data_IF_212404138979
#
_entry.id   IF_212404138979
#
_cell.length_a   1.000
_cell.length_b   1.000
_cell.length_c   1.000
_cell.angle_alpha   90.00
_cell.angle_beta   90.00
_cell.angle_gamma   90.00
#
_symmetry.space_group_name_H-M   'P 1'
#
loop_
_entity.id
_entity.type
_entity.pdbx_description
1 polymer ?
#
# COMPACT_ATOMS: atom_id res chain seq x y z
N UNK A 1 30.12 -22.93 0.05
CA UNK A 1 30.22 -24.83 0.15
C UNK A 1 28.37 -25.33 0.52
N UNK A 2 28.39 -26.51 -0.14
CA UNK A 2 27.03 -26.82 -0.35
C UNK A 2 26.51 -27.21 1.05
N UNK A 3 25.72 -27.09 1.49
CA UNK A 3 25.20 -27.95 2.75
C UNK A 3 25.01 -29.34 2.51
N UNK A 4 25.18 -30.13 3.48
CA UNK A 4 25.27 -31.68 3.61
C UNK A 4 23.62 -32.49 3.87
N UNK A 5 23.16 -33.10 3.28
CA UNK A 5 21.38 -33.51 3.34
C UNK A 5 21.20 -33.54 4.74
N UNK A 6 21.75 -34.33 6.09
CA UNK A 6 21.71 -34.28 7.37
C UNK A 6 21.49 -32.92 7.88
N UNK A 7 22.30 -31.93 7.44
CA UNK A 7 21.96 -30.66 7.66
C UNK A 7 20.77 -30.15 7.22
N UNK A 8 20.28 -30.36 6.20
CA UNK A 8 18.92 -30.03 5.58
C UNK A 8 17.79 -30.45 6.50
N UNK A 9 17.88 -32.19 6.32
CA UNK A 9 16.80 -32.74 7.21
C UNK A 9 16.55 -32.21 9.02
N UNK A 10 17.88 -31.63 9.26
CA UNK A 10 17.70 -31.76 10.44
C UNK A 10 17.22 -30.19 11.06
N UNK A 11 17.13 -29.05 10.05
CA UNK A 11 16.70 -27.75 10.02
C UNK A 11 15.72 -28.02 9.52
N UNK A 12 15.37 -28.38 8.40
CA UNK A 12 14.58 -27.64 7.46
C UNK A 12 13.06 -28.87 7.41
N UNK A 13 13.43 -29.97 7.82
CA UNK A 13 12.56 -31.35 7.32
C UNK A 13 12.77 -31.90 6.44
N UNK A 14 13.19 -31.63 5.28
CA UNK A 14 13.06 -32.00 4.15
C UNK A 14 14.21 -31.62 3.56
N UNK A 15 14.65 -32.50 2.37
CA UNK A 15 16.07 -32.72 1.57
C UNK A 15 15.68 -32.02 0.24
N UNK A 16 13.91 -31.10 -0.01
CA UNK A 16 13.67 -30.92 -1.30
C UNK A 16 14.42 -28.51 -1.00
N UNK A 17 14.82 -28.64 -1.93
CA UNK A 17 15.36 -26.73 -2.40
C UNK A 17 14.14 -26.42 -2.17
N UNK A 18 13.60 -26.64 -3.21
CA UNK A 18 12.17 -25.45 -3.03
C UNK A 18 11.56 -24.76 -1.73
N UNK A 19 11.10 -25.94 -1.02
CA UNK A 19 10.35 -25.62 0.61
C UNK A 19 11.59 -24.89 1.59
N UNK A 20 12.72 -25.19 1.16
CA UNK A 20 14.14 -25.03 2.12
C UNK A 20 14.35 -23.37 2.31
N UNK A 21 13.88 -23.22 -0.05
CA UNK A 21 14.12 -21.39 0.43
C UNK A 21 13.07 -20.52 0.29
N UNK A 22 11.84 -21.75 0.31
CA UNK A 22 10.66 -20.33 0.66
C UNK A 22 10.41 -19.98 2.11
N UNK A 23 11.00 -21.22 2.96
CA UNK A 23 11.06 -20.79 4.70
C UNK A 23 12.54 -20.03 4.67
N UNK A 24 13.55 -19.88 3.80
CA UNK A 24 14.51 -19.19 4.06
C UNK A 24 14.19 -17.54 3.83
N UNK A 25 13.10 -17.69 2.87
CA UNK A 25 12.87 -15.76 2.54
C UNK A 25 11.98 -15.20 2.86
N UNK A 26 10.94 -16.31 3.54
CA UNK A 26 10.47 -15.82 4.57
C UNK A 26 10.54 -16.00 5.81
N UNK A 27 11.15 -16.05 6.66
CA UNK A 27 11.80 -16.44 8.24
C UNK A 27 13.45 -15.40 8.45
N UNK A 28 14.05 -15.58 7.10
CA UNK A 28 15.52 -15.24 7.09
C UNK A 28 15.75 -13.76 6.81
N UNK A 29 16.68 -13.34 7.35
CA UNK A 29 17.67 -11.94 7.19
C UNK A 29 18.08 -11.88 5.62
N UNK A 30 17.45 -11.26 4.99
CA UNK A 30 18.13 -10.84 3.46
C UNK A 30 19.41 -9.99 3.90
N UNK A 31 21.02 -10.18 3.96
CA UNK A 31 21.94 -9.33 3.84
C UNK A 31 22.33 -8.89 2.55
N UNK A 32 21.82 -7.73 2.54
CA UNK A 32 22.36 -6.65 1.04
C UNK A 32 23.11 -6.01 1.33
N UNK A 33 24.21 -6.00 0.23
CA UNK A 33 25.05 -5.01 0.38
C UNK A 33 24.73 -3.80 0.66
N UNK A 34 25.66 -2.95 1.07
CA UNK A 34 25.45 -1.34 1.64
C UNK A 34 24.49 -0.45 0.03
N UNK A 35 25.80 -0.81 -0.75
CA UNK A 35 25.25 -0.50 -2.12
C UNK A 35 23.70 -0.88 -2.77
N UNK A 36 23.40 -2.02 -2.47
CA UNK A 36 21.97 -2.77 -2.86
C UNK A 36 21.29 -1.90 -2.41
N UNK A 37 21.08 -1.86 -0.88
CA UNK A 37 20.44 -1.01 0.19
C UNK A 37 20.21 0.14 -0.39
N UNK A 38 21.62 1.34 -0.32
CA UNK A 38 21.44 2.51 -0.86
C UNK A 38 20.66 2.23 -2.23
N UNK A 39 20.78 1.49 -2.80
CA UNK A 39 20.20 2.06 -4.50
C UNK A 39 18.55 1.70 -4.42
N UNK A 40 17.98 0.47 -3.73
CA UNK A 40 16.64 0.43 -3.55
C UNK A 40 16.38 1.78 -2.59
N UNK A 41 17.25 2.24 -1.71
CA UNK A 41 16.17 3.45 -0.61
C UNK A 41 15.75 4.52 -1.78
N UNK A 42 17.27 4.63 -2.57
CA UNK A 42 16.78 5.85 -3.62
C UNK A 42 15.64 5.34 -4.31
N UNK A 43 15.61 4.57 -5.04
CA UNK A 43 14.50 4.04 -5.78
C UNK A 43 13.14 3.97 -5.25
N UNK A 44 12.94 3.67 -4.27
CA UNK A 44 11.71 3.74 -3.26
C UNK A 44 11.48 5.29 -2.83
N UNK A 45 12.18 5.96 -2.56
CA UNK A 45 12.53 7.41 -2.50
C UNK A 45 11.80 8.03 -3.42
N UNK A 46 11.93 8.09 -4.49
CA UNK A 46 11.79 8.23 -5.77
C UNK A 46 10.67 8.19 -5.93
N UNK A 47 10.23 7.01 -5.97
CA UNK A 47 8.70 6.37 -6.41
C UNK A 47 7.75 6.92 -5.45
N UNK A 48 7.92 7.15 -3.73
CA UNK A 48 7.62 7.96 -2.67
C UNK A 48 6.79 9.56 -3.65
N UNK A 49 8.02 10.20 -3.83
CA UNK A 49 7.82 11.03 -3.96
C UNK A 49 7.30 11.50 -5.38
N UNK A 50 7.03 10.57 -6.05
CA UNK A 50 6.42 10.76 -7.56
C UNK A 50 5.17 10.66 -7.43
N UNK A 51 4.48 9.51 -5.95
CA UNK A 51 3.34 9.97 -5.65
C UNK A 51 2.82 10.90 -4.91
N UNK A 52 3.48 10.80 -4.27
CA UNK A 52 3.23 12.66 -3.20
C UNK A 52 2.64 13.48 -4.52
N UNK A 53 3.43 13.44 -5.48
CA UNK A 53 3.39 14.86 -6.41
C UNK A 53 2.06 14.57 -6.54
N UNK A 54 1.90 13.09 -7.64
CA UNK A 54 0.67 12.78 -8.49
C UNK A 54 -0.32 13.12 -7.37
N UNK A 55 -1.10 12.72 -6.39
CA UNK A 55 -1.87 12.54 -5.36
C UNK A 55 -1.82 13.79 -4.75
N UNK A 56 -0.92 14.68 -4.34
CA UNK A 56 -0.73 15.87 -3.00
C UNK A 56 -1.00 17.21 -4.38
N UNK A 57 -1.91 17.88 -3.73
CA UNK A 57 -2.22 19.14 -3.88
C UNK A 57 -1.97 19.53 -3.18
N UNK A 58 -2.02 21.35 -2.78
CA UNK A 58 -2.06 22.43 -2.06
C UNK A 58 -3.21 22.48 -2.24
N UNK A 59 -3.83 22.87 -0.70
CA UNK A 59 -4.98 23.50 -0.31
C UNK A 59 -5.24 24.84 -0.68
N UNK A 60 -4.59 25.43 -0.81
CA UNK A 60 -4.23 26.72 -1.06
C UNK A 60 -4.66 27.39 -2.87
N UNK A 61 -3.78 26.37 -3.64
CA UNK A 61 -3.77 26.96 -4.73
C UNK A 61 -4.68 25.62 -6.09
N UNK A 62 -4.73 24.80 -5.29
CA UNK A 62 -5.16 23.71 -5.75
C UNK A 62 -3.90 22.98 -6.95
N UNK A 63 -3.15 23.55 -6.73
CA UNK A 63 -2.12 22.90 -7.94
C UNK A 63 -1.34 21.33 -7.48
N UNK A 64 -0.68 21.02 -8.28
CA UNK A 64 0.21 19.60 -7.09
C UNK A 64 1.36 20.60 -6.91
N UNK A 65 2.65 20.10 -6.05
CA UNK A 65 3.52 20.71 -5.63
C UNK A 65 4.42 19.73 -6.25
N UNK A 66 5.83 20.94 -6.75
CA UNK A 66 6.67 20.45 -7.71
C UNK A 66 7.49 19.01 -6.86
N UNK A 67 7.81 18.26 -7.25
CA UNK A 67 9.04 17.48 -6.86
C UNK A 67 10.03 17.78 -5.83
N UNK A 68 10.75 18.77 -6.44
CA UNK A 68 11.69 19.38 -5.56
C UNK A 68 11.29 20.58 -4.09
N UNK A 69 10.02 20.13 -4.23
CA UNK A 69 9.20 21.04 -2.83
C UNK A 69 8.98 19.70 -2.44
N UNK A 70 8.90 18.56 -2.80
CA UNK A 70 8.16 17.29 -1.90
C UNK A 70 9.51 16.74 -1.65
N UNK A 71 10.64 17.08 -2.13
CA UNK A 71 12.27 16.26 -1.66
C UNK A 71 13.00 17.26 -0.42
N UNK A 72 12.33 18.37 -0.41
CA UNK A 72 12.82 18.95 0.93
C UNK A 72 12.72 18.62 1.74
N UNK A 73 10.82 19.01 1.88
CA UNK A 73 10.55 18.67 3.00
C UNK A 73 10.71 17.18 3.25
N UNK A 74 10.73 16.30 2.36
CA UNK A 74 11.00 14.94 3.21
C UNK A 74 12.35 14.76 3.89
N UNK A 75 13.48 15.39 3.27
CA UNK A 75 14.78 15.59 3.71
C UNK A 75 14.66 16.88 5.00
N UNK A 76 14.09 17.98 5.64
CA UNK A 76 13.88 18.31 6.38
C UNK A 76 12.70 17.66 7.59
N UNK A 77 11.70 16.74 7.29
CA UNK A 77 11.08 15.87 7.97
C UNK A 77 12.10 14.42 8.71
N UNK A 78 12.96 14.31 7.59
CA UNK A 78 14.09 13.05 8.06
C UNK A 78 13.66 11.99 7.60
N UNK A 79 12.70 11.63 6.68
CA UNK A 79 12.20 10.77 6.34
C UNK A 79 12.87 9.94 5.35
N UNK A 80 12.87 8.36 5.75
CA UNK A 80 14.01 7.22 5.51
C UNK A 80 12.89 6.47 4.76
N UNK A 81 12.93 6.35 3.41
CA UNK A 81 12.59 4.93 2.98
C UNK A 81 12.88 4.00 3.18
N UNK A 82 12.33 2.49 3.23
CA UNK A 82 12.44 1.39 4.02
C UNK A 82 12.36 0.38 2.60
N UNK A 83 13.18 -0.32 2.26
CA UNK A 83 12.92 -0.71 0.52
C UNK A 83 12.20 -2.16 0.85
N UNK A 84 11.85 -2.89 2.18
CA UNK A 84 11.11 -3.95 2.36
C UNK A 84 9.42 -3.73 2.44
N UNK A 85 9.31 -2.37 2.56
CA UNK A 85 7.39 -1.48 2.64
C UNK A 85 6.97 -1.78 2.01
N UNK A 86 6.04 -1.54 1.73
CA UNK A 86 5.29 -1.49 0.49
C UNK A 86 5.41 0.03 0.33
N UNK A 87 4.87 0.62 -1.31
CA UNK A 87 5.38 2.15 -1.46
C UNK A 87 4.11 2.86 -1.05
N UNK A 88 2.76 2.41 -1.03
CA UNK A 88 1.68 2.97 -0.31
C UNK A 88 1.57 3.46 1.02
N UNK A 89 1.85 2.14 1.87
CA UNK A 89 2.53 2.54 3.66
C UNK A 89 3.12 3.47 3.80
N UNK A 90 4.18 4.04 2.54
CA UNK A 90 5.32 4.64 3.07
C UNK A 90 4.62 6.32 2.79
N UNK A 91 4.07 6.53 1.28
CA UNK A 91 3.60 7.44 1.15
C UNK A 91 2.91 8.28 2.27
N UNK A 92 1.58 7.12 2.77
CA UNK A 92 1.16 7.69 3.67
C UNK A 92 1.48 8.27 5.20
N UNK A 93 2.99 7.12 5.43
CA UNK A 93 3.58 6.91 6.47
C UNK A 93 4.37 9.28 6.28
N UNK A 94 4.97 9.68 4.96
CA UNK A 94 6.00 10.06 4.66
C UNK A 94 4.28 11.97 4.76
N UNK A 95 3.26 11.54 4.01
CA UNK A 95 2.86 12.40 3.96
C UNK A 95 2.41 13.37 5.48
N UNK A 96 2.39 11.79 6.30
CA UNK A 96 1.72 12.15 8.00
C UNK A 96 2.81 13.86 8.39
N UNK A 97 4.15 12.95 8.08
CA UNK A 97 5.03 14.33 8.24
C UNK A 97 5.29 14.94 7.32
N UNK A 98 5.08 15.39 6.56
CA UNK A 98 5.12 16.81 5.75
C UNK A 98 4.35 17.60 6.01
N UNK A 99 2.82 16.62 6.20
CA UNK A 99 1.88 17.84 6.24
C UNK A 99 2.13 19.06 8.00
N UNK A 100 3.11 18.81 8.64
CA UNK A 100 3.82 19.93 9.28
C UNK A 100 4.67 21.25 8.75
N UNK A 101 4.76 20.44 7.46
CA UNK A 101 5.92 21.48 7.35
C UNK A 101 4.98 22.41 6.08
N UNK A 102 4.27 21.50 4.99
CA UNK A 102 3.99 22.28 3.89
C UNK A 102 2.41 21.54 4.14
N UNK A 103 1.55 22.41 3.49
CA UNK A 103 -0.03 22.28 3.52
C UNK A 103 -0.11 21.46 2.23
N UNK A 104 -0.01 19.82 2.94
CA UNK A 104 -0.39 19.00 1.42
C UNK A 104 -1.29 18.49 1.74
N UNK A 105 -3.07 18.23 0.74
CA UNK A 105 -3.97 17.60 0.86
C UNK A 105 -4.26 16.76 0.15
N UNK A 106 -4.47 15.44 -0.22
CA UNK A 106 -5.13 14.00 -0.93
C UNK A 106 -6.24 14.82 -1.43
N UNK A 107 -6.65 14.48 -3.12
CA UNK A 107 -7.84 14.57 -3.51
C UNK A 107 -8.09 13.33 -3.35
N UNK A 108 -9.15 13.74 -2.13
CA UNK A 108 -9.65 12.03 -1.80
C UNK A 108 -10.66 11.89 -2.72
N UNK A 109 -11.01 11.11 -2.95
CA UNK A 109 -12.92 10.22 -3.83
C UNK A 109 -13.42 9.41 -2.78
N UNK A 110 -14.66 9.91 -2.41
CA UNK A 110 -15.69 8.95 -1.84
C UNK A 110 -15.84 7.42 -2.63
N UNK A 111 -15.97 6.60 -2.28
CA UNK A 111 -16.91 5.79 -2.83
C UNK A 111 -17.67 4.39 -2.34
N UNK A 112 -18.43 5.01 -3.22
CA UNK A 112 -19.78 3.66 -2.22
C UNK A 112 -19.75 2.74 -3.24
N UNK A 113 -19.22 1.12 -2.33
CA UNK A 113 -19.39 -0.10 -3.48
C UNK A 113 -20.51 -0.68 -2.99
N UNK A 114 -21.30 -1.49 -3.34
CA UNK A 114 -22.48 -2.22 -2.89
C UNK A 114 -22.28 -3.70 -3.35
N UNK A 115 -22.10 -4.00 -2.19
CA UNK A 115 -21.74 -5.89 -2.98
C UNK A 115 -22.77 -7.14 -2.48
N UNK A 116 -23.20 -8.06 -3.10
CA UNK A 116 -24.09 -9.03 -2.71
C UNK A 116 -23.33 -9.69 -0.80
N UNK A 117 -24.23 -10.15 0.02
CA UNK A 117 -23.97 -10.78 1.18
C UNK A 117 -23.23 -12.13 0.78
N UNK A 118 -23.34 -12.65 -0.30
CA UNK A 118 -22.69 -13.89 -0.33
C UNK A 118 -21.13 -13.75 -0.47
N UNK A 119 -20.95 -12.55 -0.56
CA UNK A 119 -19.22 -11.99 -0.83
C UNK A 119 -18.37 -11.03 0.42
N UNK A 120 -19.27 -10.85 0.97
CA UNK A 120 -19.33 -9.87 2.29
C UNK A 120 -17.89 -10.36 3.09
N UNK A 121 -17.64 -11.89 3.37
CA UNK A 121 -16.46 -12.31 4.11
C UNK A 121 -15.03 -11.84 4.35
N UNK A 122 -15.12 -12.06 2.19
CA UNK A 122 -13.27 -11.96 1.78
C UNK A 122 -13.51 -10.57 1.63
N UNK A 123 -14.38 -9.72 1.01
CA UNK A 123 -13.99 -7.93 0.83
C UNK A 123 -14.32 -7.23 2.09
N UNK A 124 -14.95 -7.71 3.11
CA UNK A 124 -14.67 -6.96 4.44
C UNK A 124 -13.61 -7.29 5.41
N UNK A 125 -12.69 -8.49 4.82
CA UNK A 125 -11.23 -8.22 5.92
C UNK A 125 -10.22 -7.67 5.35
N UNK A 126 -10.64 -6.98 4.07
CA UNK A 126 -9.80 -6.41 3.05
C UNK A 126 -9.71 -4.43 3.34
N UNK A 127 -11.46 -4.35 3.13
CA UNK A 127 -12.09 -2.69 3.90
C UNK A 127 -11.86 -2.51 4.85
N UNK A 128 -11.82 -3.12 5.80
CA UNK A 128 -12.02 -3.00 7.06
C UNK A 128 -11.74 -1.70 7.62
N UNK A 129 -10.29 -1.51 7.50
CA UNK A 129 -9.59 -0.61 8.02
C UNK A 129 -10.14 1.15 7.12
N UNK A 130 -10.49 0.98 5.64
CA UNK A 130 -11.06 2.19 5.11
C UNK A 130 -12.58 2.41 5.25
N UNK A 131 -13.25 1.36 5.62
CA UNK A 131 -14.62 1.84 5.64
C UNK A 131 -14.33 3.14 6.84
N UNK A 132 -15.44 3.92 5.79
CA UNK A 132 -16.19 5.54 6.75
C UNK A 132 -17.64 4.68 7.10
N UNK A 133 -18.41 4.18 6.41
CA UNK A 133 -19.99 4.51 6.79
C UNK A 133 -20.12 2.92 6.24
N UNK A 134 -21.07 1.57 6.83
CA UNK A 134 -21.94 0.47 5.76
C UNK A 134 -22.82 0.48 6.39
N UNK A 135 -23.74 -0.15 5.98
CA UNK A 135 -25.32 -0.16 5.52
C UNK A 135 -25.82 -1.63 4.87
N UNK A 136 -26.57 -2.32 5.68
CA UNK A 136 -27.20 -3.38 4.99
C UNK A 136 -28.48 -3.03 3.93
N UNK A 137 -28.48 -3.30 2.91
CA UNK A 137 -29.87 -2.96 2.31
C UNK A 137 -30.92 -4.18 2.70
N UNK A 138 -32.40 -3.97 2.48
CA UNK A 138 -33.37 -4.68 2.50
C UNK A 138 -33.42 -5.70 1.75
N UNK A 139 -32.57 -6.17 1.09
CA UNK A 139 -32.01 -6.84 0.24
C UNK A 139 -31.23 -8.05 0.15
N UNK A 140 -30.75 -7.59 0.86
CA UNK A 140 -29.58 -8.73 1.10
C UNK A 140 -27.82 -7.83 1.16
N UNK A 141 -27.89 -6.91 0.48
CA UNK A 141 -26.90 -5.94 -0.47
C UNK A 141 -25.95 -5.41 1.06
N UNK A 142 -25.05 -5.61 0.75
CA UNK A 142 -23.77 -4.47 1.65
C UNK A 142 -23.29 -3.81 0.89
N UNK A 143 -23.17 -2.30 1.68
CA UNK A 143 -23.16 -1.13 1.10
C UNK A 143 -21.98 -0.57 2.00
N UNK A 144 -21.23 0.17 1.35
CA UNK A 144 -20.04 0.88 2.20
C UNK A 144 -19.50 1.69 1.39
N UNK A 145 -19.24 2.90 2.38
CA UNK A 145 -18.32 4.10 1.77
C UNK A 145 -17.16 4.10 2.10
N UNK A 146 -15.93 4.01 1.28
CA UNK A 146 -14.39 4.05 1.79
C UNK A 146 -13.86 5.77 1.23
N UNK A 147 -13.40 5.90 1.84
CA UNK A 147 -12.36 7.31 1.02
C UNK A 147 -11.06 6.91 0.86
N UNK A 148 -10.81 7.44 -0.26
CA UNK A 148 -9.41 6.81 -0.68
C UNK A 148 -8.76 7.88 -1.83
N UNK A 149 -7.00 8.41 -2.08
CA UNK A 149 -6.91 9.07 -3.38
C UNK A 149 -7.67 8.80 -4.20
N UNK A 150 -7.62 9.69 -5.19
CA UNK A 150 -8.03 9.41 -6.20
C UNK A 150 -7.07 8.93 -7.06
N UNK A 151 -5.77 8.74 -6.85
CA UNK A 151 -4.81 8.04 -7.97
C UNK A 151 -5.07 6.48 -7.44
N UNK A 152 -5.23 6.02 -6.42
CA UNK A 152 -5.42 4.69 -6.07
C UNK A 152 -6.77 4.18 -6.50
N UNK A 153 -7.97 5.11 -6.64
CA UNK A 153 -8.93 4.39 -7.33
C UNK A 153 -9.39 3.29 -7.98
N UNK A 154 -8.88 3.04 -9.26
CA UNK A 154 -8.49 2.45 -9.86
C UNK A 154 -8.28 0.93 -9.58
N UNK A 155 -6.71 0.77 -8.35
CA UNK A 155 -6.28 0.10 -8.49
C UNK A 155 -7.36 -1.28 -6.95
N UNK A 156 -7.68 -0.06 -6.05
CA UNK A 156 -8.70 -0.35 -4.86
C UNK A 156 -10.08 -0.88 -5.59
N UNK A 157 -10.24 -0.53 -6.60
CA UNK A 157 -11.62 -1.15 -7.53
C UNK A 157 -11.00 -2.05 -8.13
N UNK A 158 -10.18 -2.45 -8.31
CA UNK A 158 -9.63 -3.80 -9.23
C UNK A 158 -9.35 -4.62 -7.91
N UNK A 159 -9.00 -4.48 -6.87
CA UNK A 159 -8.51 -5.49 -5.85
C UNK A 159 -10.00 -5.55 -4.89
N UNK A 160 -11.16 -4.96 -5.16
CA UNK A 160 -12.35 -5.64 -4.36
C UNK A 160 -13.12 -6.07 -5.85
N UNK A 161 -12.56 -6.23 -7.14
CA UNK A 161 -13.35 -6.73 -8.32
C UNK A 161 -12.45 -8.15 -8.46
N UNK A 162 -11.71 -8.28 -7.95
CA UNK A 162 -11.33 -9.68 -7.83
C UNK A 162 -11.79 -10.50 -6.98
N UNK A 163 -12.25 -9.86 -5.58
CA UNK A 163 -12.77 -11.25 -4.97
C UNK A 163 -14.09 -10.88 -4.88
N UNK A 164 -14.65 -10.03 -5.54
CA UNK A 164 -16.27 -10.00 -6.02
C UNK A 164 -16.64 -9.33 -7.41
N UNK A 165 -17.07 -10.35 -8.33
CA UNK A 165 -17.20 -10.07 -9.48
C UNK A 165 -18.30 -9.08 -9.62
N UNK A 166 -19.26 -9.39 -8.37
CA UNK A 166 -20.45 -8.54 -8.95
C UNK A 166 -20.74 -7.13 -8.11
N UNK A 167 -19.77 -6.34 -8.30
CA UNK A 167 -19.66 -5.27 -7.23
C UNK A 167 -20.14 -4.36 -8.11
N UNK A 168 -20.70 -3.66 -8.10
CA UNK A 168 -21.09 -1.99 -7.86
C UNK A 168 -20.46 -0.89 -7.53
N UNK A 169 -19.60 -0.23 -7.91
CA UNK A 169 -19.32 1.12 -7.38
C UNK A 169 -20.23 2.76 -8.24
N UNK A 170 -20.26 3.44 -7.23
CA UNK A 170 -20.76 4.82 -7.29
C UNK A 170 -19.88 5.45 -6.73
N UNK A 171 -19.26 6.50 -7.79
CA UNK A 171 -18.77 7.54 -7.17
C UNK A 171 -19.84 8.62 -6.63
N UNK A 172 -19.05 8.66 -5.36
CA UNK A 172 -19.81 10.19 -4.64
C UNK A 172 -19.01 11.57 -4.75
N UNK A 173 -19.93 12.77 -5.08
CA UNK A 173 -19.92 13.96 -5.40
C UNK A 173 -19.31 14.70 -4.17
#
# INVERSE_FOLDING_TARGET
ERPTMEKLEGVFGTTELAPCVEKIILEGSIQLTTEQRKKMIMEKTRQVIADICMLGIDPQTKMPHPPQRVENALIEARFKADPFKPVESQVKDAVALIRELIPISFVTVKLAFKIPGTNYGPVFSIVREDILKEEWLTNGDWVFTVEIPAGMKNDYIAKIGKRAPDVAVKELK
#
